data_IF_307514327708
#
_entry.id   IF_307514327708
#
_cell.length_a   1.000
_cell.length_b   1.000
_cell.length_c   1.000
_cell.angle_alpha   90.00
_cell.angle_beta   90.00
_cell.angle_gamma   90.00
#
_symmetry.space_group_name_H-M   'P 1'
#
loop_
_entity.id
_entity.type
_entity.pdbx_description
1 polymer ?
#
# COMPACT_ATOMS: atom_id res chain seq x y z
N UNK A 1 26.89 -2.55 60.14
CA UNK A 1 25.69 -2.51 59.62
C UNK A 1 25.68 -1.63 58.35
N UNK A 2 25.99 -2.32 57.06
CA UNK A 2 26.01 -1.42 55.87
C UNK A 2 25.18 -1.57 55.16
N UNK A 3 23.41 -0.42 55.06
CA UNK A 3 23.18 -0.83 53.77
C UNK A 3 23.34 -0.48 52.32
N UNK A 4 23.33 -1.94 51.64
CA UNK A 4 24.42 -1.47 49.99
C UNK A 4 22.72 -0.75 49.70
N UNK A 5 22.40 0.04 48.71
CA UNK A 5 21.41 0.88 48.21
C UNK A 5 21.49 0.21 46.96
N UNK A 6 20.61 -0.74 46.25
CA UNK A 6 20.47 -1.06 44.77
C UNK A 6 20.49 0.14 44.20
N UNK A 7 21.12 1.03 43.59
CA UNK A 7 20.81 1.51 42.38
C UNK A 7 19.92 0.95 41.01
N UNK A 8 18.95 0.74 40.54
CA UNK A 8 18.28 -0.09 39.52
C UNK A 8 18.30 1.60 38.36
N UNK A 9 19.51 1.46 37.72
CA UNK A 9 19.74 2.25 37.01
C UNK A 9 18.52 1.66 35.58
N UNK A 10 17.55 2.54 35.31
CA UNK A 10 16.60 2.70 34.26
C UNK A 10 17.31 2.27 33.15
N UNK A 11 17.15 1.05 32.56
CA UNK A 11 17.70 0.80 31.46
C UNK A 11 16.66 1.11 30.50
N UNK A 12 17.01 2.62 29.87
CA UNK A 12 15.87 3.50 28.62
C UNK A 12 15.97 2.26 27.27
N UNK A 13 14.94 1.31 27.61
CA UNK A 13 14.74 0.54 26.30
C UNK A 13 14.20 1.49 25.39
N UNK A 14 15.81 1.54 24.32
CA UNK A 14 14.90 2.10 23.20
C UNK A 14 14.63 1.48 22.21
N UNK A 15 13.10 1.24 22.28
CA UNK A 15 11.96 0.72 21.41
C UNK A 15 12.37 1.06 20.12
N UNK A 16 12.92 -0.09 19.34
CA UNK A 16 13.01 0.51 18.25
C UNK A 16 11.91 0.29 17.58
N UNK A 17 10.93 1.47 17.24
CA UNK A 17 9.94 1.15 16.40
C UNK A 17 9.92 0.91 14.88
N UNK A 18 9.47 -0.42 15.06
CA UNK A 18 9.42 -1.52 13.89
C UNK A 18 8.46 -0.62 12.92
N UNK A 19 9.28 0.29 12.03
CA UNK A 19 8.20 0.60 10.84
C UNK A 19 7.07 0.13 10.48
N UNK A 20 7.25 -0.96 10.49
CA UNK A 20 6.15 -2.29 9.97
C UNK A 20 5.25 -2.50 11.10
N UNK A 21 5.08 -2.13 12.48
CA UNK A 21 4.19 -2.46 13.58
C UNK A 21 3.39 -0.93 13.30
N UNK A 22 3.34 -0.02 12.53
CA UNK A 22 2.41 0.93 12.03
C UNK A 22 1.42 0.84 11.21
N UNK A 23 1.53 -0.79 10.37
CA UNK A 23 0.79 -1.14 9.75
C UNK A 23 -0.47 -1.84 10.54
N UNK A 24 -1.55 -1.52 10.39
CA UNK A 24 -2.55 -2.20 10.94
C UNK A 24 -2.93 -3.56 10.51
N UNK A 25 -3.75 -4.55 10.93
CA UNK A 25 -3.97 -5.72 10.56
C UNK A 25 -5.03 -5.06 9.24
N UNK A 26 -5.52 -6.21 8.39
CA UNK A 26 -6.63 -5.77 6.99
C UNK A 26 -7.63 -6.00 7.83
N UNK A 27 -7.73 -6.51 8.85
CA UNK A 27 -8.96 -6.75 9.45
C UNK A 27 -10.37 -5.59 9.17
N UNK A 28 -9.71 -4.34 9.65
CA UNK A 28 -10.46 -3.30 9.29
C UNK A 28 -10.10 -2.15 8.35
N UNK A 29 -10.53 -2.35 7.25
CA UNK A 29 -10.31 -1.58 6.24
C UNK A 29 -9.91 0.12 6.58
N UNK A 30 -10.88 0.87 7.19
CA UNK A 30 -11.26 2.17 7.28
C UNK A 30 -9.69 2.46 8.03
N UNK A 31 -9.29 1.67 9.63
CA UNK A 31 -8.29 1.73 9.63
C UNK A 31 -7.19 1.73 9.15
N UNK A 32 -6.97 1.00 8.43
CA UNK A 32 -5.36 0.88 7.59
C UNK A 32 -5.47 2.01 6.50
N UNK A 33 -6.80 2.35 6.40
CA UNK A 33 -6.83 4.00 5.03
C UNK A 33 -6.47 4.83 6.26
N UNK A 34 -6.65 4.94 7.21
CA UNK A 34 -6.59 5.85 8.27
C UNK A 34 -4.97 6.51 8.69
N UNK A 35 -4.35 4.89 8.94
CA UNK A 35 -3.24 4.78 9.31
C UNK A 35 -2.53 5.21 7.85
N UNK A 36 -2.49 4.72 6.84
CA UNK A 36 -1.95 4.95 5.30
C UNK A 36 -1.49 6.30 5.50
N UNK A 37 -3.43 7.47 5.73
CA UNK A 37 -2.99 8.86 5.23
C UNK A 37 -2.12 9.68 6.97
N UNK A 38 -2.03 8.80 7.70
CA UNK A 38 -1.32 9.74 8.69
C UNK A 38 0.20 9.45 8.79
N UNK A 39 0.45 8.59 7.89
CA UNK A 39 2.20 8.73 7.43
C UNK A 39 2.30 10.52 7.02
N UNK A 40 3.45 10.66 6.94
CA UNK A 40 3.81 11.99 6.45
C UNK A 40 4.71 11.62 5.23
N UNK A 41 4.37 12.32 4.11
CA UNK A 41 5.01 12.64 2.67
C UNK A 41 6.46 12.79 2.68
N UNK A 42 7.16 12.16 2.33
CA UNK A 42 8.69 12.38 2.05
C UNK A 42 8.99 13.40 1.12
N UNK A 43 10.08 14.30 1.16
CA UNK A 43 10.62 15.25 0.38
C UNK A 43 11.35 14.22 -0.69
N UNK A 44 11.20 15.35 -1.87
CA UNK A 44 12.21 14.71 -2.77
C UNK A 44 13.57 14.06 -2.80
N UNK A 45 14.10 15.01 -1.69
CA UNK A 45 15.60 14.43 -1.49
C UNK A 45 15.74 13.51 -0.37
N UNK A 46 14.97 13.59 0.74
CA UNK A 46 14.39 11.91 1.48
C UNK A 46 14.26 10.73 0.70
N UNK A 47 13.75 11.10 -0.51
CA UNK A 47 13.40 9.71 -1.47
C UNK A 47 14.20 9.54 -2.44
N UNK A 48 15.59 10.67 -2.78
CA UNK A 48 16.80 9.92 -3.11
C UNK A 48 17.78 9.33 -2.04
N UNK A 49 17.61 9.99 -1.11
CA UNK A 49 18.48 9.80 0.38
C UNK A 49 18.43 7.92 0.25
N UNK A 50 17.04 7.62 0.81
CA UNK A 50 15.97 6.22 1.08
C UNK A 50 16.92 5.64 0.06
N UNK A 51 16.23 6.01 -1.21
CA UNK A 51 16.87 5.33 -2.61
C UNK A 51 17.92 4.99 -2.79
N UNK A 52 18.62 5.56 -2.72
CA UNK A 52 20.19 5.36 -2.64
C UNK A 52 20.78 4.13 -1.88
N UNK A 53 20.47 4.57 -0.23
CA UNK A 53 20.60 3.91 0.75
C UNK A 53 20.12 2.01 0.79
N UNK A 54 18.99 2.27 -0.02
CA UNK A 54 18.47 1.21 -0.35
C UNK A 54 19.32 0.20 -1.72
N UNK A 55 19.36 0.72 -2.34
CA UNK A 55 20.15 0.21 -3.46
C UNK A 55 22.02 -0.06 -3.15
N UNK A 56 22.45 0.66 -2.34
CA UNK A 56 24.00 0.45 -2.35
C UNK A 56 24.34 -0.53 -0.82
N UNK A 57 23.09 -0.51 -0.17
CA UNK A 57 23.47 -1.54 0.88
C UNK A 57 22.25 -2.55 1.04
N UNK A 58 21.01 -2.70 0.32
CA UNK A 58 20.15 -2.96 0.42
C UNK A 58 19.02 -3.29 1.83
N UNK A 59 19.36 -1.99 1.86
CA UNK A 59 18.44 -1.23 3.54
C UNK A 59 17.46 -1.38 3.53
N UNK A 60 17.03 -2.91 4.30
CA UNK A 60 14.86 -2.88 4.53
C UNK A 60 13.91 -1.88 4.98
N UNK A 61 15.07 -1.03 6.32
CA UNK A 61 14.41 0.37 6.95
C UNK A 61 13.94 1.30 6.11
N UNK A 62 15.39 1.73 5.19
CA UNK A 62 15.20 2.36 3.91
C UNK A 62 13.44 1.83 3.05
N UNK A 63 13.55 0.64 2.34
CA UNK A 63 12.91 0.47 1.71
C UNK A 63 11.65 0.63 2.61
N UNK A 64 11.15 0.05 3.44
CA UNK A 64 9.60 0.52 4.65
C UNK A 64 9.22 1.74 4.20
N UNK A 65 10.53 2.44 4.84
CA UNK A 65 9.92 4.10 4.61
C UNK A 65 9.75 4.56 3.66
N UNK A 66 10.01 4.12 2.18
CA UNK A 66 9.72 4.68 1.02
C UNK A 66 8.62 3.71 0.57
N UNK A 67 8.10 2.79 1.25
CA UNK A 67 6.28 1.90 0.98
C UNK A 67 5.64 2.65 1.98
N UNK A 68 5.86 3.09 3.12
CA UNK A 68 5.09 3.58 4.11
C UNK A 68 4.45 4.86 3.41
N UNK A 69 5.44 5.78 3.18
CA UNK A 69 5.08 6.78 2.91
C UNK A 69 4.07 7.43 1.79
N UNK A 70 3.97 6.02 0.26
CA UNK A 70 3.31 5.73 -0.68
C UNK A 70 2.43 4.86 -0.47
N UNK A 71 2.20 4.33 0.98
CA UNK A 71 0.85 3.98 0.75
C UNK A 71 -0.83 4.88 -0.06
N UNK A 72 -0.89 5.61 0.82
CA UNK A 72 -1.72 6.64 0.33
C UNK A 72 -1.80 6.78 -1.50
N UNK A 73 -0.80 7.04 -1.98
CA UNK A 73 -1.27 6.41 -3.65
C UNK A 73 -1.52 5.23 -3.96
N UNK A 74 -1.32 4.25 -3.40
CA UNK A 74 -2.09 2.73 -3.62
C UNK A 74 -3.44 2.81 -3.05
N UNK A 75 -3.93 3.44 -1.99
CA UNK A 75 -5.35 3.44 -2.07
C UNK A 75 -5.96 4.79 -2.81
N UNK A 76 -5.16 5.49 -3.07
CA UNK A 76 -6.48 6.72 -4.18
C UNK A 76 -6.47 5.69 -5.79
N UNK A 77 -4.92 4.81 -6.04
CA UNK A 77 -5.36 4.41 -7.24
C UNK A 77 -6.16 3.08 -7.20
N UNK A 78 -6.43 2.13 -6.25
CA UNK A 78 -7.32 1.51 -6.20
C UNK A 78 -8.64 1.50 -5.65
N UNK A 79 -9.07 2.76 -5.61
CA UNK A 79 -10.43 3.02 -5.62
C UNK A 79 -11.21 3.19 -7.15
N UNK A 80 -10.43 3.46 -8.00
CA UNK A 80 -10.51 4.03 -9.28
C UNK A 80 -11.19 2.46 -9.62
N UNK A 81 -10.57 1.36 -8.98
CA UNK A 81 -11.15 0.51 -9.57
C UNK A 81 -11.83 -0.65 -9.08
N UNK A 82 -12.99 -0.08 -8.28
CA UNK A 82 -13.83 -0.34 -7.54
C UNK A 82 -15.18 -1.13 -7.82
N UNK A 83 -15.27 -0.18 -9.37
CA UNK A 83 -16.35 -0.48 -10.51
C UNK A 83 -16.41 -2.23 -10.70
N UNK A 84 -15.03 -2.77 -10.50
CA UNK A 84 -14.89 -4.18 -11.36
C UNK A 84 -15.70 -4.79 -10.38
N UNK A 85 -16.08 -5.11 -9.24
CA UNK A 85 -16.76 -5.86 -8.15
C UNK A 85 -15.55 -6.84 -7.57
N UNK A 86 -14.46 -6.22 -7.50
CA UNK A 86 -13.72 -7.01 -6.52
C UNK A 86 -13.53 -6.35 -5.48
N UNK A 87 -13.46 -7.04 -4.42
CA UNK A 87 -12.85 -6.25 -2.87
C UNK A 87 -12.07 -5.40 -2.48
N UNK A 88 -11.96 -4.39 -2.18
CA UNK A 88 -10.97 -3.21 -2.03
C UNK A 88 -10.08 -3.33 -1.53
N UNK A 89 -10.01 -4.34 -0.01
CA UNK A 89 -8.82 -4.90 0.49
C UNK A 89 -8.13 -5.91 -0.52
N UNK A 90 -8.34 -6.80 -1.40
CA UNK A 90 -7.67 -7.02 -2.33
C UNK A 90 -6.75 -6.48 -3.19
N UNK A 91 -7.81 -5.08 -3.96
CA UNK A 91 -6.61 -4.69 -4.63
C UNK A 91 -6.07 -3.83 -4.14
N UNK A 92 -6.02 -3.10 -3.09
CA UNK A 92 -5.32 -2.56 -2.08
C UNK A 92 -3.66 -3.24 -2.34
N UNK A 93 -4.18 -4.53 -1.92
CA UNK A 93 -3.05 -5.43 -1.43
C UNK A 93 -1.94 -5.76 -2.69
N UNK A 94 -2.73 -6.02 -3.53
CA UNK A 94 -2.17 -6.63 -5.16
C UNK A 94 -1.55 -5.26 -5.33
N UNK A 95 -1.86 -3.63 -5.37
CA UNK A 95 -1.10 -2.11 -5.34
C UNK A 95 0.02 -2.22 -4.41
N UNK A 96 -0.23 -2.71 -3.26
CA UNK A 96 0.77 -2.90 -2.69
C UNK A 96 2.29 -3.37 -3.28
N UNK A 97 1.79 -5.38 -3.60
CA UNK A 97 3.25 -5.78 -4.57
C UNK A 97 3.69 -5.06 -5.41
N UNK A 98 2.60 -4.44 -6.00
CA UNK A 98 3.41 -3.13 -7.34
C UNK A 98 4.16 -2.25 -6.96
N UNK A 99 3.42 -1.88 -5.67
CA UNK A 99 4.45 -0.81 -4.87
C UNK A 99 6.24 -0.70 -4.57
N UNK A 100 5.98 -2.23 -4.40
CA UNK A 100 6.97 -3.06 -3.31
C UNK A 100 8.06 -2.92 -4.24
N UNK A 101 7.43 -3.65 -5.73
CA UNK A 101 8.01 -4.36 -6.42
C UNK A 101 8.81 -2.38 -7.92
N UNK A 102 7.98 -1.68 -7.58
CA UNK A 102 8.30 -0.25 -7.94
C UNK A 102 9.88 0.09 -7.17
N UNK A 103 9.62 -0.17 -5.66
CA UNK A 103 10.30 0.66 -4.70
C UNK A 103 11.93 -0.54 -5.21
N UNK A 104 11.96 -1.78 -5.44
CA UNK A 104 12.80 -2.38 -5.28
C UNK A 104 14.02 -2.12 -7.24
N UNK A 105 13.05 -1.95 -8.04
CA UNK A 105 13.56 -1.54 -9.35
C UNK A 105 13.62 0.33 -9.49
N UNK A 106 13.43 1.07 -8.71
CA UNK A 106 13.61 2.65 -8.75
C UNK A 106 15.48 2.89 -8.54
N UNK A 107 15.43 3.85 -9.65
CA UNK A 107 16.83 3.86 -10.07
C UNK A 107 16.47 5.76 -10.04
N UNK A 108 17.16 6.57 -8.66
CA UNK A 108 17.09 7.71 -8.01
C UNK A 108 18.87 8.82 -9.12
N UNK A 109 18.99 8.00 -9.78
CA UNK A 109 19.97 8.70 -11.18
C UNK A 109 19.12 9.19 -12.20
N UNK A 110 17.80 8.95 -12.69
CA UNK A 110 17.07 9.20 -13.68
C UNK A 110 16.29 10.35 -13.16
N UNK A 111 16.21 11.27 -12.07
CA UNK A 111 16.08 12.48 -11.72
C UNK A 111 13.81 12.38 -11.97
N UNK A 112 13.96 11.19 -12.11
CA UNK A 112 11.78 11.25 -12.12
C UNK A 112 11.55 10.87 -10.67
N UNK A 113 10.21 11.39 -10.46
CA UNK A 113 9.72 11.06 -8.63
C UNK A 113 9.48 9.67 -8.95
N UNK A 114 9.44 9.22 -7.50
CA UNK A 114 9.10 7.77 -6.68
C UNK A 114 7.65 7.58 -7.56
N UNK A 115 6.71 8.63 -7.04
CA UNK A 115 5.12 8.35 -7.33
C UNK A 115 5.11 8.44 -9.14
N UNK A 116 5.94 8.96 -9.78
CA UNK A 116 5.29 8.74 -11.05
C UNK A 116 5.53 7.32 -11.46
N UNK A 117 6.64 6.70 -11.40
CA UNK A 117 7.50 5.37 -11.47
C UNK A 117 6.37 4.49 -10.87
N UNK A 118 6.13 4.35 -9.77
CA UNK A 118 5.04 3.38 -8.83
C UNK A 118 4.35 3.32 -9.39
N UNK A 119 3.42 4.27 -9.71
CA UNK A 119 1.62 4.87 -10.52
C UNK A 119 1.72 3.44 -11.60
N UNK A 120 2.86 3.32 -12.59
CA UNK A 120 2.38 2.33 -13.77
C UNK A 120 2.55 0.47 -12.92
N UNK A 121 3.33 0.27 -11.91
CA UNK A 121 3.76 -0.77 -11.18
C UNK A 121 2.63 -1.12 -10.95
N UNK A 122 1.94 -0.51 -10.20
CA UNK A 122 0.81 -0.26 -9.43
C UNK A 122 -0.30 -0.70 -10.21
N UNK A 123 -0.73 0.24 -11.12
CA UNK A 123 -1.68 0.14 -12.22
C UNK A 123 -1.50 -1.24 -12.74
N UNK A 124 -0.81 -1.64 -12.99
CA UNK A 124 0.15 -3.10 -13.46
C UNK A 124 -0.80 -3.88 -12.95
N UNK A 125 -0.12 -4.11 -11.51
CA UNK A 125 -0.39 -5.21 -10.69
C UNK A 125 -2.13 -5.39 -10.59
N UNK A 126 -2.74 -4.34 -10.24
CA UNK A 126 -3.59 -4.62 -9.92
C UNK A 126 -4.81 -4.61 -11.64
N UNK A 127 -4.31 -4.25 -12.77
CA UNK A 127 -5.13 -4.60 -14.33
C UNK A 127 -4.42 -6.42 -14.18
N UNK A 128 -3.76 -6.54 -13.61
CA UNK A 128 -2.85 -8.37 -14.05
C UNK A 128 -4.27 -9.20 -13.01
N UNK A 129 -4.32 -8.61 -11.79
CA UNK A 129 -5.55 -9.33 -10.42
C UNK A 129 -6.70 -9.08 -11.20
N UNK A 130 -7.27 -8.17 -11.97
CA UNK A 130 -8.57 -8.43 -12.45
C UNK A 130 -8.94 -9.15 -13.85
N UNK A 131 -7.81 -9.54 -14.31
CA UNK A 131 -7.67 -9.86 -15.39
C UNK A 131 -7.94 -12.01 -14.94
N UNK A 132 -7.09 -11.40 -13.89
CA UNK A 132 -6.67 -12.97 -13.67
C UNK A 132 -8.34 -13.78 -12.79
N UNK A 133 -8.80 -13.12 -12.37
CA UNK A 133 -9.80 -13.05 -11.66
C UNK A 133 -10.83 -13.06 -12.32
N UNK A 134 -11.24 -12.85 -13.36
CA UNK A 134 -12.01 -12.51 -14.83
C UNK A 134 -13.31 -11.75 -14.17
N UNK A 135 -12.85 -10.38 -13.25
CA UNK A 135 -13.63 -9.55 -13.23
C UNK A 135 -14.28 -8.91 -14.75
N UNK A 136 -13.24 -9.08 -15.25
CA UNK A 136 -13.29 -8.26 -16.91
C UNK A 136 -14.48 -8.50 -17.11
N UNK A 137 -14.62 -9.76 -17.37
CA UNK A 137 -15.46 -9.83 -18.27
C UNK A 137 -17.08 -9.87 -17.71
N UNK A 138 -17.05 -9.58 -16.54
CA UNK A 138 -18.45 -9.60 -15.35
C UNK A 138 -18.84 -8.26 -15.37
N UNK A 139 -17.66 -7.22 -15.66
CA UNK A 139 -18.31 -5.62 -15.56
C UNK A 139 -18.75 -6.07 -17.36
N UNK A 140 -18.34 -6.08 -18.19
CA UNK A 140 -19.14 -6.14 -19.38
C UNK A 140 -20.63 -6.38 -19.85
N UNK A 141 -20.92 -7.64 -18.75
CA UNK A 141 -22.64 -7.78 -18.96
C UNK A 141 -23.13 -7.04 -18.55
N UNK A 142 -24.33 -6.33 -20.10
CA UNK A 142 -25.25 -4.99 -19.90
C UNK A 142 -26.11 -5.81 -18.11
N UNK A 143 -26.41 -5.41 -17.71
CA UNK A 143 -27.54 -5.56 -16.85
C UNK A 143 -28.69 -6.05 -17.55
N UNK A 144 -28.63 -6.78 -17.88
CA UNK A 144 -30.34 -7.66 -18.71
C UNK A 144 -31.55 -7.02 -17.67
N UNK A 145 -32.24 -6.02 -18.20
CA UNK A 145 -33.37 -5.54 -17.43
C UNK A 145 -33.82 -6.50 -17.43
N UNK A 146 -34.73 -6.77 -16.54
CA UNK A 146 -35.52 -8.10 -16.24
C UNK A 146 -36.85 -6.94 -16.56
N UNK A 147 -37.36 -7.02 -18.14
CA UNK A 147 -38.50 -6.14 -18.39
C UNK A 147 -39.43 -7.55 -18.26
N UNK A 148 -40.03 -7.76 -16.80
CA UNK A 148 -41.15 -8.51 -16.52
C UNK A 148 -42.09 -7.99 -17.39
N UNK A 149 -42.76 -8.49 -18.10
CA UNK A 149 -43.84 -7.92 -18.89
C UNK A 149 -45.19 -9.51 -18.61
N UNK A 150 -45.75 -9.05 -17.63
CA UNK A 150 -46.42 -9.68 -17.27
C UNK A 150 -47.85 -9.02 -18.11
N UNK A 151 -48.60 -9.36 -18.97
CA UNK A 151 -49.57 -9.20 -19.26
C UNK A 151 -49.66 -10.15 -20.53
N UNK A 152 -50.69 -11.22 -20.16
CA UNK A 152 -51.73 -11.34 -20.95
C UNK A 152 -52.62 -12.38 -20.28
N UNK A 153 -53.49 -11.72 -19.45
CA UNK A 153 -54.87 -12.88 -18.94
C UNK A 153 -55.94 -12.04 -20.21
N UNK A 154 -56.12 -13.55 -21.06
CA UNK A 154 -57.58 -13.97 -21.87
C UNK A 154 -57.66 -14.68 -22.83
#
# INVERSE_FOLDING_TARGET
MSKIAMNTSHASALTVRDPWAMVPSLGNLDAYISAANRVPLLTHDEEIAFATRLRAHGDLEAAGKLVLSHLRLVVSISRKYLGYGLPHGDLIQEGNIGLMKAVKRFDPDQGVRLVSYAMHWIKAEIHEYILRTGAWSRSRRPRRSASCSSTCAR
#
